data_IF_302882941256
#
_entry.id   IF_302882941256
#
_cell.length_a   1.000
_cell.length_b   1.000
_cell.length_c   1.000
_cell.angle_alpha   90.00
_cell.angle_beta   90.00
_cell.angle_gamma   90.00
#
_symmetry.space_group_name_H-M   'P 1'
#
loop_
_entity.id
_entity.type
_entity.pdbx_description
1 polymer ?
#
# COMPACT_ATOMS: atom_id res chain seq x y z
N UNK A 1 -5.52 1.98 -13.39
CA UNK A 1 -4.27 1.91 -12.89
C UNK A 1 -3.53 1.25 -13.89
N UNK A 2 -2.12 1.31 -14.17
CA UNK A 2 -0.99 0.81 -14.71
C UNK A 2 -0.68 0.32 -13.84
N UNK A 3 -0.42 -1.52 -13.10
CA UNK A 3 0.29 -1.93 -12.31
C UNK A 3 1.63 -1.73 -12.87
N UNK A 4 2.41 -1.01 -11.50
CA UNK A 4 3.71 -0.61 -12.53
C UNK A 4 4.30 -1.24 -11.09
N UNK A 5 4.43 -2.55 -12.03
CA UNK A 5 6.01 -3.54 -11.32
C UNK A 5 7.58 -2.90 -11.54
N UNK A 6 7.55 -2.11 -10.31
CA UNK A 6 9.04 -1.49 -10.37
C UNK A 6 9.50 -1.81 -9.37
N UNK A 7 10.97 -2.26 -9.53
CA UNK A 7 11.97 -3.29 -8.56
C UNK A 7 12.79 -1.68 -7.60
N UNK A 8 12.10 -1.76 -6.76
CA UNK A 8 13.31 -1.17 -5.57
C UNK A 8 14.35 -1.48 -5.00
N UNK A 9 16.09 -1.13 -5.42
CA UNK A 9 16.95 -1.88 -5.02
C UNK A 9 17.38 -1.27 -3.61
N UNK A 10 17.12 -2.07 -2.63
CA UNK A 10 18.01 -1.57 -1.02
C UNK A 10 18.90 -2.02 -0.79
N UNK A 11 19.70 -1.08 0.15
CA UNK A 11 21.40 -0.90 -0.07
C UNK A 11 21.99 -2.78 -0.01
N UNK A 12 20.94 -3.32 0.33
CA UNK A 12 21.26 -5.06 0.59
C UNK A 12 21.08 -5.86 -0.90
N UNK A 13 20.54 -5.14 -2.06
CA UNK A 13 20.26 -5.50 -3.22
C UNK A 13 19.01 -6.58 -3.03
N UNK A 14 18.30 -6.43 -2.08
CA UNK A 14 17.10 -7.30 -2.12
C UNK A 14 16.09 -6.29 -2.41
N UNK A 15 14.98 -6.99 -3.54
CA UNK A 15 14.35 -6.29 -4.13
C UNK A 15 12.86 -6.53 -4.02
N UNK A 16 11.95 -5.65 -3.71
CA UNK A 16 10.48 -5.32 -3.35
C UNK A 16 9.89 -5.17 -4.33
N UNK A 17 8.30 -6.26 -4.88
CA UNK A 17 7.71 -5.35 -5.60
C UNK A 17 6.47 -4.51 -4.87
N UNK A 18 6.70 -3.69 -5.68
CA UNK A 18 5.58 -2.35 -5.51
C UNK A 18 4.39 -2.49 -6.77
N UNK A 19 2.91 -2.68 -6.09
CA UNK A 19 1.85 -2.49 -7.53
C UNK A 19 1.12 -1.38 -7.65
N UNK A 20 1.49 -0.49 -6.63
CA UNK A 20 0.92 1.03 -6.98
C UNK A 20 1.75 1.54 -8.29
N UNK A 21 1.62 2.53 -8.70
CA UNK A 21 2.17 3.45 -9.59
C UNK A 21 2.43 4.39 -8.99
N UNK A 22 4.43 4.57 -9.57
CA UNK A 22 4.94 5.57 -8.57
C UNK A 22 4.95 6.96 -8.89
N UNK A 23 4.23 6.86 -10.14
CA UNK A 23 4.20 8.31 -10.61
C UNK A 23 2.84 8.76 -10.24
N UNK A 24 2.39 8.19 -8.95
CA UNK A 24 0.98 8.71 -8.58
C UNK A 24 0.81 8.08 -6.81
N UNK A 25 2.06 8.53 -6.57
CA UNK A 25 2.06 7.96 -5.28
C UNK A 25 1.32 9.73 -4.33
N UNK A 26 1.58 10.00 -3.20
CA UNK A 26 1.25 11.45 -2.14
C UNK A 26 2.32 11.98 -2.21
N UNK A 27 2.56 13.02 -1.68
CA UNK A 27 3.82 13.81 -1.55
C UNK A 27 4.93 12.46 -0.21
N UNK A 28 4.70 12.05 0.21
CA UNK A 28 5.24 10.85 1.35
C UNK A 28 5.44 9.39 1.15
N UNK A 29 5.02 9.09 -0.52
CA UNK A 29 5.15 8.04 -1.01
C UNK A 29 3.67 6.95 -1.09
N UNK A 30 2.45 7.71 -0.17
CA UNK A 30 1.50 6.89 0.20
C UNK A 30 0.85 6.70 -0.88
N UNK A 31 -0.20 5.20 -1.15
CA UNK A 31 -0.67 4.63 -2.21
C UNK A 31 -2.42 4.97 -1.15
N UNK A 32 -3.08 4.62 -2.25
CA UNK A 32 -4.42 4.67 -1.63
C UNK A 32 -4.72 3.74 -0.42
N UNK A 33 -4.19 2.79 -0.48
CA UNK A 33 -4.01 1.68 0.47
C UNK A 33 -3.80 2.66 1.91
N UNK A 34 -2.37 2.63 2.06
CA UNK A 34 -1.82 3.87 3.16
C UNK A 34 -3.14 4.94 3.36
N UNK A 35 -3.48 5.71 2.57
CA UNK A 35 -4.69 6.30 3.13
C UNK A 35 -6.23 6.27 3.44
N UNK A 36 -6.25 4.65 3.15
CA UNK A 36 -7.41 3.95 3.29
C UNK A 36 -7.10 3.67 5.35
N UNK A 37 -5.32 2.98 5.57
CA UNK A 37 -5.50 2.42 6.83
C UNK A 37 -5.30 3.52 7.55
N UNK A 38 -4.85 4.89 7.03
CA UNK A 38 -4.22 6.07 8.41
C UNK A 38 -5.73 6.56 8.51
N UNK A 39 -6.99 6.86 7.92
CA UNK A 39 -7.68 7.35 8.09
C UNK A 39 -9.10 6.47 8.83
N UNK A 40 -8.96 4.83 8.42
CA UNK A 40 -10.18 4.00 9.22
C UNK A 40 -11.50 4.34 9.27
N UNK A 41 -11.99 5.22 8.20
CA UNK A 41 -13.30 5.50 8.39
C UNK A 41 -14.36 4.35 8.19
N UNK A 42 -15.36 4.38 7.96
CA UNK A 42 -16.25 3.09 7.37
C UNK A 42 -15.93 3.23 6.04
N UNK A 43 -15.97 4.55 4.82
CA UNK A 43 -15.89 4.96 3.66
C UNK A 43 -14.33 4.25 3.34
N UNK A 44 -13.61 4.38 4.02
CA UNK A 44 -12.58 4.00 3.86
C UNK A 44 -12.16 2.36 3.69
N UNK A 45 -12.39 1.57 4.85
CA UNK A 45 -12.68 0.48 5.15
C UNK A 45 -13.43 -0.36 3.46
N UNK A 46 -14.38 0.50 3.11
CA UNK A 46 -15.09 -0.34 1.99
C UNK A 46 -14.39 -0.36 0.58
N UNK A 47 -13.65 1.24 0.42
CA UNK A 47 -13.20 1.21 -0.43
C UNK A 47 -11.62 0.19 -0.59
N UNK A 48 -11.05 0.26 0.60
CA UNK A 48 -9.84 -0.69 0.69
C UNK A 48 -10.12 -2.21 0.07
N UNK A 49 -11.44 -2.39 1.16
CA UNK A 49 -11.88 -3.97 0.78
C UNK A 49 -12.67 -4.07 -1.04
N UNK A 50 -12.44 -3.19 -2.11
CA UNK A 50 -13.11 -2.82 -2.87
C UNK A 50 -11.72 -2.93 -3.90
N UNK A 51 -10.71 -2.07 -3.04
CA UNK A 51 -9.61 -2.05 -3.85
C UNK A 51 -8.72 -3.56 -4.01
N UNK A 52 -8.54 -3.79 -2.56
CA UNK A 52 -8.15 -5.24 -2.39
C UNK A 52 -8.48 -6.74 -2.91
N UNK A 53 -10.32 -6.61 -3.34
CA UNK A 53 -10.73 -7.70 -4.14
C UNK A 53 -10.27 -7.40 -5.60
N UNK A 54 -9.57 -6.29 -6.27
CA UNK A 54 -9.19 -6.35 -7.49
C UNK A 54 -7.99 -6.13 -7.78
N UNK A 55 -6.61 -5.89 -6.71
CA UNK A 55 -5.63 -5.98 -6.74
C UNK A 55 -4.93 -6.41 -5.31
N UNK A 56 -5.25 -7.88 -4.81
CA UNK A 56 -4.99 -7.70 -3.72
C UNK A 56 -3.59 -8.23 -2.81
N UNK A 57 -2.70 -7.94 -4.15
CA UNK A 57 -1.27 -7.62 -3.54
C UNK A 57 -0.91 -6.34 -3.16
N UNK A 58 -1.65 -5.50 -3.51
CA UNK A 58 -1.47 -3.80 -3.18
C UNK A 58 -0.95 -3.49 -1.79
N UNK A 59 -1.65 -4.69 -0.68
CA UNK A 59 -1.60 -4.13 0.50
C UNK A 59 -0.03 -4.57 1.19
N UNK A 60 0.59 -5.14 0.33
CA UNK A 60 2.21 -5.19 0.31
C UNK A 60 3.11 -3.94 -0.09
N UNK A 61 2.07 -2.82 -0.71
CA UNK A 61 2.70 -2.15 -0.84
C UNK A 61 3.77 -0.96 0.53
N UNK A 62 4.78 0.19 0.38
CA UNK A 62 5.14 0.78 1.28
C UNK A 62 5.45 1.70 1.01
N UNK A 63 5.43 2.97 1.75
CA UNK A 63 5.88 4.17 1.99
C UNK A 63 7.60 4.25 1.01
N UNK A 64 7.24 5.28 0.14
CA UNK A 64 8.85 5.52 -0.18
C UNK A 64 9.53 6.83 0.03
N UNK A 65 8.62 7.66 1.17
CA UNK A 65 9.92 8.24 1.91
C UNK A 65 10.48 8.09 2.56
N UNK A 66 11.73 8.36 2.80
CA UNK A 66 12.82 8.25 4.27
C UNK A 66 11.94 8.39 5.05
N UNK A 67 11.38 9.42 6.08
CA UNK A 67 10.33 9.23 6.65
C UNK A 67 9.88 7.83 7.49
N UNK A 68 9.66 7.19 6.19
CA UNK A 68 8.55 6.15 6.85
C UNK A 68 8.54 5.01 5.55
N UNK A 69 10.01 4.78 5.01
CA UNK A 69 10.31 4.03 4.06
C UNK A 69 10.36 2.64 4.44
N UNK A 70 9.78 1.61 3.84
CA UNK A 70 9.50 0.16 4.01
C UNK A 70 8.64 -0.13 5.27
N UNK A 71 7.42 1.16 6.00
CA UNK A 71 6.37 0.55 6.61
C UNK A 71 5.61 0.06 5.38
N UNK A 72 4.50 -0.70 5.54
CA UNK A 72 3.57 -1.54 4.72
C UNK A 72 2.15 -0.99 5.15
N UNK A 73 1.43 -0.42 4.66
CA UNK A 73 0.00 -0.32 4.73
C UNK A 73 -0.57 -1.44 5.46
N UNK A 74 -0.43 -2.57 6.36
CA UNK A 74 -0.28 -3.65 6.91
C UNK A 74 -0.34 -3.63 8.65
N UNK A 75 -1.79 -2.41 8.98
CA UNK A 75 -2.00 -2.37 10.06
C UNK A 75 -2.96 -3.84 10.64
N UNK A 76 -2.17 -4.53 10.89
CA UNK A 76 -2.77 -5.53 12.02
C UNK A 76 -3.65 -7.08 11.08
N UNK A 77 -3.86 -8.02 11.60
CA UNK A 77 -4.71 -8.90 11.58
C UNK A 77 -6.52 -8.37 11.99
N UNK A 78 -6.26 -7.41 12.66
CA UNK A 78 -7.41 -6.82 13.30
C UNK A 78 -8.67 -6.18 11.91
N UNK A 79 -8.22 -5.50 11.09
CA UNK A 79 -8.31 -4.93 9.76
C UNK A 79 -8.57 -6.06 8.67
N UNK A 80 -8.14 -7.21 8.64
CA UNK A 80 -8.20 -8.25 7.58
C UNK A 80 -9.72 -8.81 8.28
N UNK A 81 -9.96 -9.30 9.43
CA UNK A 81 -11.19 -9.99 9.88
C UNK A 81 -12.73 -9.29 9.37
N UNK A 82 -12.31 -7.96 9.24
CA UNK A 82 -13.37 -7.21 8.46
C UNK A 82 -13.74 -7.56 7.14
N UNK A 83 -12.38 -7.52 6.45
CA UNK A 83 -12.38 -7.07 5.41
C UNK A 83 -12.62 -8.40 4.14
N UNK A 84 -12.27 -9.94 4.89
CA UNK A 84 -12.75 -10.52 4.31
C UNK A 84 -14.02 -11.85 5.15
#
# INVERSE_FOLDING_TARGET
>A
MKLCFIFEVTDNETYRYQFWDLEHVGAVGETVVHLCVLNATSIHNELLKRCLRIYPYMINDVYLADEYYGESGVIYPYMINDVY
#
